data_IF_272973235546
#
_entry.id   IF_272973235546
#
_cell.length_a   1.000
_cell.length_b   1.000
_cell.length_c   1.000
_cell.angle_alpha   90.00
_cell.angle_beta   90.00
_cell.angle_gamma   90.00
#
_symmetry.space_group_name_H-M   'P 1'
#
loop_
_entity.id
_entity.type
_entity.pdbx_description
1 polymer ?
#
# COMPACT_ATOMS: atom_id res chain seq x y z
N UNK A 1 -10.15 -79.94 16.29
CA UNK A 1 -9.11 -79.20 15.77
C UNK A 1 -9.94 -77.89 15.22
N UNK A 2 -9.61 -76.61 15.91
CA UNK A 2 -10.43 -75.24 15.37
C UNK A 2 -9.09 -74.50 14.53
N UNK A 3 -9.70 -74.14 13.01
CA UNK A 3 -8.61 -73.55 12.82
C UNK A 3 -8.88 -71.94 13.14
N UNK A 4 -8.41 -71.11 13.75
CA UNK A 4 -8.51 -69.31 13.50
C UNK A 4 -8.04 -68.78 12.52
N UNK A 5 -8.43 -68.17 11.43
CA UNK A 5 -8.24 -67.24 10.58
C UNK A 5 -7.82 -66.04 11.31
N UNK A 6 -6.68 -66.18 10.99
CA UNK A 6 -5.60 -64.96 11.13
C UNK A 6 -6.07 -63.44 9.80
N UNK A 7 -6.94 -62.90 10.13
CA UNK A 7 -7.26 -61.48 9.20
C UNK A 7 -6.54 -60.66 9.31
N UNK A 8 -5.57 -60.29 8.47
CA UNK A 8 -4.61 -59.40 8.19
C UNK A 8 -4.84 -57.75 8.96
N UNK A 9 -4.47 -57.72 10.14
CA UNK A 9 -4.80 -55.79 10.89
C UNK A 9 -4.05 -55.33 9.88
N UNK A 10 -3.03 -55.43 9.43
CA UNK A 10 -1.86 -54.41 8.99
C UNK A 10 -1.81 -53.85 7.50
N UNK A 11 -3.05 -54.27 6.80
CA UNK A 11 -3.68 -53.82 5.85
C UNK A 11 -4.25 -52.55 5.94
N UNK A 12 -5.49 -52.57 6.86
CA UNK A 12 -6.84 -51.13 6.66
C UNK A 12 -5.41 -50.20 7.31
N UNK A 13 -4.97 -50.44 8.36
CA UNK A 13 -3.80 -49.55 9.03
C UNK A 13 -2.87 -48.47 7.88
N UNK A 14 -2.68 -49.10 7.00
CA UNK A 14 -1.64 -48.49 6.09
C UNK A 14 -2.43 -47.96 4.97
N UNK A 15 -3.74 -48.29 4.62
CA UNK A 15 -4.30 -47.93 3.52
C UNK A 15 -5.07 -46.47 4.49
N UNK A 16 -5.34 -46.65 5.48
CA UNK A 16 -5.89 -44.88 6.12
C UNK A 16 -5.10 -43.95 6.57
N UNK A 17 -3.61 -44.68 6.48
CA UNK A 17 -2.34 -43.64 6.69
C UNK A 17 -2.01 -42.98 4.79
N UNK A 18 -2.21 -43.71 4.33
CA UNK A 18 -1.93 -43.65 2.54
C UNK A 18 -2.74 -42.29 2.20
N UNK A 19 -4.17 -42.83 2.87
CA UNK A 19 -5.60 -41.59 2.65
C UNK A 19 -4.96 -40.35 3.48
N UNK A 20 -4.63 -40.79 4.86
CA UNK A 20 -4.38 -39.04 5.47
C UNK A 20 -3.38 -38.34 4.52
N UNK A 21 -2.29 -38.91 4.52
CA UNK A 21 -0.98 -38.31 3.50
C UNK A 21 -1.84 -37.81 2.32
N UNK A 22 -2.73 -38.44 1.76
CA UNK A 22 -2.66 -37.94 -0.04
C UNK A 22 -3.65 -36.52 0.80
N UNK A 23 -4.78 -36.89 1.48
CA UNK A 23 -5.61 -35.17 1.95
C UNK A 23 -4.38 -34.18 2.82
N UNK A 24 -3.68 -34.54 3.46
CA UNK A 24 -2.69 -33.50 3.77
C UNK A 24 -2.08 -32.58 2.22
N UNK A 25 -1.48 -33.80 1.63
CA UNK A 25 -0.91 -33.18 0.24
C UNK A 25 -1.93 -32.63 -0.56
N UNK A 26 -3.19 -32.90 -0.69
CA UNK A 26 -4.58 -32.03 -1.95
C UNK A 26 -4.71 -30.70 -0.47
N UNK A 27 -4.86 -30.66 0.31
CA UNK A 27 -4.78 -29.51 1.31
C UNK A 27 -3.71 -28.43 1.12
N UNK A 28 -2.66 -28.77 1.34
CA UNK A 28 -1.42 -28.01 0.98
C UNK A 28 -1.05 -27.63 -0.52
N UNK A 29 -1.38 -28.50 -1.72
CA UNK A 29 -1.71 -27.50 -2.60
C UNK A 29 -3.06 -26.67 -2.97
N UNK A 30 -3.67 -26.62 -2.37
CA UNK A 30 -5.03 -26.20 -1.99
C UNK A 30 -4.71 -24.51 -1.33
N UNK A 31 -3.85 -24.77 -0.81
CA UNK A 31 -3.38 -23.88 0.29
C UNK A 31 -2.55 -22.57 -0.45
N UNK A 32 -1.90 -23.82 -1.56
CA UNK A 32 -0.49 -22.45 -1.93
C UNK A 32 -1.40 -22.29 -3.67
N UNK A 33 -2.68 -22.71 -3.80
CA UNK A 33 -2.84 -22.44 -4.98
C UNK A 33 -3.57 -21.21 -4.35
N UNK A 34 -4.65 -20.92 -3.82
CA UNK A 34 -4.79 -20.02 -2.99
C UNK A 34 -4.26 -18.68 -2.18
N UNK A 35 -3.43 -19.20 -1.96
CA UNK A 35 -1.83 -18.02 -1.65
C UNK A 35 -1.36 -17.61 -3.15
N UNK A 36 -1.45 -18.35 -4.42
CA UNK A 36 -0.84 -17.84 -5.40
C UNK A 36 -1.88 -16.88 -6.40
N UNK A 37 -3.31 -17.15 -6.39
CA UNK A 37 -4.35 -16.64 -6.53
C UNK A 37 -4.57 -15.26 -5.73
N UNK A 38 -4.83 -15.27 -4.94
CA UNK A 38 -4.92 -14.35 -3.86
C UNK A 38 -3.93 -13.22 -3.56
N UNK A 39 -2.79 -13.84 -3.24
CA UNK A 39 -1.19 -13.07 -2.88
C UNK A 39 -0.34 -12.76 -3.80
N UNK A 40 -0.38 -13.38 -5.13
CA UNK A 40 0.63 -13.79 -5.98
C UNK A 40 1.99 -13.89 -5.46
N UNK A 41 1.77 -15.08 -4.28
CA UNK A 41 3.10 -15.71 -3.64
C UNK A 41 3.07 -16.99 -3.56
N UNK A 42 4.57 -17.56 -3.84
CA UNK A 42 4.90 -19.17 -3.85
C UNK A 42 4.49 -19.70 -5.36
N UNK A 43 4.65 -21.25 -6.04
CA UNK A 43 5.14 -21.42 -7.01
C UNK A 43 3.63 -21.01 -8.00
N UNK A 44 2.56 -20.75 -7.26
CA UNK A 44 1.12 -20.41 -8.12
C UNK A 44 0.98 -18.79 -8.34
N UNK A 45 1.69 -18.37 -8.11
CA UNK A 45 1.99 -16.34 -8.12
C UNK A 45 1.91 -15.97 -9.17
N UNK A 46 2.11 -16.49 -10.20
CA UNK A 46 2.40 -16.66 -12.05
C UNK A 46 0.87 -16.00 -11.84
N UNK A 47 -0.43 -16.80 -11.46
CA UNK A 47 -1.50 -16.57 -11.68
C UNK A 47 -2.27 -15.42 -11.48
N UNK A 48 -1.82 -14.59 -9.92
CA UNK A 48 -1.70 -13.27 -9.96
C UNK A 48 -1.25 -12.19 -10.48
N UNK A 49 -0.15 -12.63 -10.66
CA UNK A 49 1.02 -11.70 -11.86
C UNK A 49 0.06 -11.65 -13.34
N UNK A 50 -0.39 -12.68 -13.97
CA UNK A 50 -0.45 -13.00 -15.52
C UNK A 50 -2.64 -11.82 -15.05
N UNK A 51 -2.88 -11.78 -13.92
CA UNK A 51 -4.65 -11.61 -14.04
C UNK A 51 -4.01 -9.93 -14.00
N UNK A 52 -2.87 -9.19 -12.83
CA UNK A 52 -2.81 -8.19 -13.12
C UNK A 52 -2.22 -7.27 -14.54
N UNK A 53 -1.23 -8.51 -15.03
CA UNK A 53 -0.42 -7.57 -16.36
C UNK A 53 -2.08 -7.77 -17.20
N UNK A 54 -2.66 -8.92 -17.37
CA UNK A 54 -3.88 -8.67 -17.95
C UNK A 54 -4.99 -7.70 -18.47
N UNK A 55 -4.84 -7.39 -16.96
CA UNK A 55 -5.89 -6.27 -16.62
C UNK A 55 -5.57 -5.24 -17.26
N UNK A 56 -7.30 -4.48 -17.81
CA UNK A 56 -7.43 -3.81 -19.37
C UNK A 56 -6.60 -2.34 -18.73
N UNK A 57 -6.71 -2.13 -17.24
CA UNK A 57 -5.87 -1.38 -17.19
C UNK A 57 -4.92 -0.52 -16.68
N UNK A 58 -4.02 -1.97 -17.50
CA UNK A 58 -2.55 -2.04 -17.25
C UNK A 58 -2.23 -2.67 -18.45
N UNK A 59 -2.91 -2.02 -19.72
CA UNK A 59 -2.33 -2.26 -21.28
C UNK A 59 -0.84 -0.67 -21.32
N UNK A 60 -0.09 -0.72 -22.08
CA UNK A 60 1.05 -0.37 -22.49
C UNK A 60 0.64 1.11 -22.55
N UNK A 61 -0.90 1.06 -22.99
CA UNK A 61 -1.27 2.45 -23.22
C UNK A 61 -1.11 3.56 -22.20
N UNK A 62 -0.97 2.96 -21.37
CA UNK A 62 -1.46 3.86 -19.61
C UNK A 62 -0.02 3.59 -19.16
N UNK A 63 1.03 3.39 -19.65
CA UNK A 63 2.48 3.08 -19.48
C UNK A 63 2.73 5.05 -19.05
N UNK A 64 3.65 4.90 -17.95
CA UNK A 64 4.04 6.49 -17.31
C UNK A 64 5.62 6.93 -18.36
N UNK A 65 5.75 6.26 -18.97
CA UNK A 65 6.96 6.60 -19.70
C UNK A 65 6.18 7.81 -20.76
N UNK A 66 4.95 7.42 -21.20
CA UNK A 66 4.30 8.84 -21.90
C UNK A 66 3.88 9.83 -21.63
N UNK A 67 4.25 9.99 -19.68
CA UNK A 67 3.94 11.53 -19.08
C UNK A 67 4.95 12.51 -19.35
N UNK A 68 4.66 13.37 -19.82
CA UNK A 68 5.44 14.81 -19.72
C UNK A 68 5.74 15.47 -18.89
N UNK A 69 6.66 16.12 -18.30
CA UNK A 69 6.97 16.90 -17.06
C UNK A 69 6.44 17.51 -17.33
N UNK A 70 5.88 18.63 -16.01
CA UNK A 70 4.70 19.52 -15.88
C UNK A 70 5.42 20.78 -16.46
N UNK A 71 4.97 21.93 -16.89
CA UNK A 71 5.73 23.20 -16.90
C UNK A 71 5.52 23.56 -15.58
N UNK A 72 7.33 23.82 -15.59
CA UNK A 72 7.50 25.01 -14.19
C UNK A 72 6.87 24.21 -12.88
N UNK A 73 7.41 22.99 -13.34
CA UNK A 73 7.65 22.28 -11.88
C UNK A 73 7.98 22.66 -10.74
N UNK A 74 7.71 22.61 -9.82
CA UNK A 74 8.62 22.98 -7.91
C UNK A 74 9.32 21.84 -7.97
N UNK A 75 9.67 20.51 -8.57
CA UNK A 75 10.46 19.94 -7.74
C UNK A 75 11.70 19.08 -9.18
N UNK A 76 11.57 20.14 -10.29
CA UNK A 76 12.40 19.60 -11.74
C UNK A 76 13.59 19.40 -11.27
N UNK A 77 14.29 18.13 -11.42
CA UNK A 77 15.70 17.82 -11.33
C UNK A 77 15.92 17.39 -9.57
N UNK A 78 14.83 17.67 -8.72
CA UNK A 78 14.53 17.07 -7.92
C UNK A 78 14.86 16.26 -6.99
N UNK A 79 14.65 15.46 -5.98
CA UNK A 79 14.32 14.06 -5.28
C UNK A 79 13.66 13.44 -4.44
N UNK A 80 12.48 13.01 -4.65
CA UNK A 80 11.49 12.36 -3.58
C UNK A 80 11.11 11.32 -2.78
N UNK A 81 11.07 11.56 -1.55
CA UNK A 81 10.98 9.89 -0.92
C UNK A 81 9.23 9.52 -0.79
N UNK A 82 9.51 8.21 -0.84
CA UNK A 82 8.28 7.37 -1.02
C UNK A 82 7.99 6.10 0.30
N UNK A 83 6.89 6.66 1.08
CA UNK A 83 7.11 5.32 2.16
C UNK A 83 5.27 4.89 2.18
N UNK A 84 5.29 3.43 1.79
CA UNK A 84 4.12 2.78 2.31
C UNK A 84 3.79 1.31 2.05
N UNK A 85 2.59 0.98 1.53
CA UNK A 85 2.33 -0.20 1.42
C UNK A 85 2.37 -0.69 0.00
N UNK A 86 0.80 -1.31 -0.06
CA UNK A 86 0.86 -1.93 -1.24
C UNK A 86 0.43 -1.24 -2.63
N UNK A 87 -0.22 -0.09 -2.05
CA UNK A 87 -1.01 1.43 -3.52
C UNK A 87 0.63 1.86 -3.69
N UNK A 88 1.49 2.31 -2.65
CA UNK A 88 2.71 3.27 -2.79
C UNK A 88 3.47 1.93 -3.46
N UNK A 89 3.54 0.41 -3.40
CA UNK A 89 4.10 -0.07 -4.30
C UNK A 89 3.83 -0.27 -5.71
N UNK A 90 2.39 -0.18 -5.94
CA UNK A 90 2.25 -0.39 -7.27
C UNK A 90 1.26 -2.03 -7.51
N UNK A 91 0.90 -2.58 -6.25
CA UNK A 91 0.81 -4.16 -6.40
C UNK A 91 -0.10 -4.44 -7.86
N UNK A 92 -0.94 -3.49 -7.75
CA UNK A 92 -1.90 -3.75 -8.72
C UNK A 92 -1.64 -3.02 -10.28
N UNK A 93 -0.79 -2.83 -10.57
CA UNK A 93 -0.16 -1.77 -11.42
C UNK A 93 1.02 -2.02 -12.23
N UNK A 94 1.92 -3.24 -12.11
CA UNK A 94 3.19 -3.66 -12.51
C UNK A 94 4.36 -2.77 -11.94
N UNK A 95 4.28 -2.10 -10.40
CA UNK A 95 4.70 -1.31 -9.75
C UNK A 95 4.81 0.16 -10.18
N UNK A 96 3.86 0.51 -11.21
CA UNK A 96 3.82 2.07 -10.95
C UNK A 96 2.66 2.31 -9.89
N UNK A 97 2.90 3.35 -9.61
CA UNK A 97 2.20 4.16 -8.42
C UNK A 97 2.32 5.34 -8.21
N UNK A 98 1.58 6.12 -7.02
CA UNK A 98 2.12 7.21 -7.10
C UNK A 98 3.52 8.55 -6.81
N UNK A 99 4.29 7.35 -6.83
CA UNK A 99 5.71 7.74 -6.52
C UNK A 99 6.44 7.65 -8.10
N UNK A 100 5.91 6.67 -8.74
CA UNK A 100 6.18 6.76 -10.52
C UNK A 100 5.41 8.00 -10.88
N UNK A 101 4.50 7.69 -10.36
CA UNK A 101 3.94 8.98 -11.23
C UNK A 101 4.35 10.66 -11.15
N UNK A 102 4.00 10.78 -9.10
CA UNK A 102 4.79 12.08 -9.67
C UNK A 102 6.47 12.19 -9.94
N UNK A 103 7.50 11.49 -9.61
CA UNK A 103 8.63 11.18 -10.64
C UNK A 103 8.89 11.66 -11.90
N UNK A 104 7.70 11.27 -12.89
CA UNK A 104 7.53 11.01 -14.02
C UNK A 104 6.84 12.89 -14.86
N UNK A 105 5.59 13.26 -13.88
CA UNK A 105 5.54 14.15 -13.68
C UNK A 105 5.52 15.52 -13.38
N UNK A 106 6.95 15.40 -12.14
CA UNK A 106 7.30 17.08 -11.81
C UNK A 106 8.77 16.20 -12.29
N UNK A 107 9.62 15.29 -12.93
CA UNK A 107 10.78 15.34 -13.70
C UNK A 107 11.85 15.14 -12.30
N UNK A 108 11.45 14.76 -11.34
CA UNK A 108 12.18 13.99 -10.30
C UNK A 108 12.66 13.31 -10.33
N UNK A 109 13.69 12.17 -9.26
CA UNK A 109 14.32 10.93 -9.03
C UNK A 109 13.14 10.47 -7.85
N UNK A 110 13.16 9.64 -7.79
CA UNK A 110 12.22 8.72 -6.81
C UNK A 110 13.19 7.70 -5.56
N UNK A 111 13.21 8.17 -4.47
CA UNK A 111 13.45 6.86 -3.57
C UNK A 111 11.98 6.53 -2.95
N UNK A 112 12.34 4.90 -2.99
CA UNK A 112 11.00 4.47 -2.79
C UNK A 112 10.90 3.02 -1.52
N UNK A 113 10.59 2.93 -0.68
CA UNK A 113 10.20 2.43 0.47
C UNK A 113 8.82 1.64 0.55
N UNK A 114 8.27 0.70 -0.47
CA UNK A 114 6.83 0.57 -0.16
C UNK A 114 6.83 -0.76 -0.22
N UNK A 115 6.58 -1.85 0.72
CA UNK A 115 6.20 -3.43 1.02
C UNK A 115 4.50 -3.71 1.24
N UNK A 116 4.01 -4.02 0.43
CA UNK A 116 2.85 -4.83 0.53
C UNK A 116 1.96 -5.78 1.61
N UNK A 117 1.10 -5.84 2.21
CA UNK A 117 0.56 -6.06 3.42
C UNK A 117 0.96 -5.25 4.68
N UNK A 118 1.91 -4.44 5.06
CA UNK A 118 3.06 -3.64 5.81
C UNK A 118 1.73 -2.83 6.68
N UNK A 119 1.43 -2.23 7.69
CA UNK A 119 1.21 -1.54 8.54
C UNK A 119 1.69 0.01 8.94
N UNK A 120 1.19 1.27 9.32
CA UNK A 120 1.75 2.43 9.80
C UNK A 120 2.28 1.73 10.97
N UNK A 121 1.12 0.99 12.21
CA UNK A 121 1.21 0.54 13.49
C UNK A 121 2.98 -0.05 13.51
N UNK A 122 3.59 0.46 14.44
CA UNK A 122 4.78 -0.77 14.67
C UNK A 122 4.29 -1.75 14.87
N UNK A 123 5.35 -2.93 14.09
CA UNK A 123 4.84 -4.73 14.71
C UNK A 123 6.08 -4.95 14.90
N UNK A 124 7.18 -4.27 15.03
CA UNK A 124 9.03 -5.02 15.27
C UNK A 124 9.34 -5.21 14.23
N UNK A 125 9.17 -5.40 13.06
CA UNK A 125 9.80 -5.39 11.71
C UNK A 125 9.23 -5.12 10.22
N UNK A 126 8.11 -5.00 9.54
CA UNK A 126 7.67 -4.72 8.02
C UNK A 126 6.97 -3.03 8.55
N UNK A 127 6.83 -2.87 9.89
CA UNK A 127 6.15 -2.01 10.02
C UNK A 127 6.75 -0.09 9.05
N UNK A 128 5.52 0.66 8.47
CA UNK A 128 6.44 2.47 8.01
C UNK A 128 7.32 2.59 8.91
N UNK A 129 6.84 2.43 10.48
CA UNK A 129 7.52 3.01 11.44
C UNK A 129 8.94 2.23 11.12
N UNK A 130 9.37 1.08 11.11
CA UNK A 130 10.59 0.09 11.50
C UNK A 130 11.51 0.33 9.94
N UNK A 131 10.58 0.38 8.66
CA UNK A 131 10.88 0.68 7.30
C UNK A 131 11.37 2.14 6.52
N UNK A 132 10.64 3.20 7.45
CA UNK A 132 11.64 4.75 7.88
C UNK A 132 13.61 4.32 7.26
N UNK A 133 13.56 4.17 8.33
CA UNK A 133 15.23 3.86 8.73
C UNK A 133 16.19 3.01 7.62
N UNK A 134 15.37 2.43 6.15
CA UNK A 134 15.75 2.13 5.29
C UNK A 134 16.09 3.14 4.04
N UNK A 135 15.42 4.45 4.59
CA UNK A 135 15.53 6.01 3.66
C UNK A 135 17.01 5.98 4.15
N UNK A 136 17.81 6.70 3.00
CA UNK A 136 19.03 7.14 3.47
C UNK A 136 18.88 8.75 4.19
N UNK A 137 19.60 8.42 5.43
CA UNK A 137 19.96 9.68 6.01
C UNK A 137 20.59 10.78 5.75
N UNK A 138 21.68 10.37 4.85
CA UNK A 138 22.79 11.45 4.15
C UNK A 138 21.96 12.24 2.79
N UNK A 139 20.91 11.50 2.80
CA UNK A 139 20.66 12.15 1.10
C UNK A 139 19.93 13.09 1.89
N UNK A 140 19.15 14.33 0.68
CA UNK A 140 18.37 15.19 0.51
C UNK A 140 16.95 15.01 -0.26
N UNK A 141 15.95 15.14 0.47
CA UNK A 141 14.41 14.92 -0.03
C UNK A 141 13.66 16.83 -0.42
N UNK A 142 13.20 16.93 -1.75
CA UNK A 142 12.91 18.06 -1.92
C UNK A 142 11.36 17.64 -1.16
N UNK A 143 10.86 16.63 -0.74
CA UNK A 143 9.38 15.78 -0.34
C UNK A 143 9.67 14.45 -0.32
N UNK A 144 9.22 14.71 1.15
CA UNK A 144 8.24 13.16 1.55
C UNK A 144 6.96 12.62 1.87
N UNK A 145 6.87 11.52 1.04
CA UNK A 145 5.53 11.14 0.63
C UNK A 145 5.26 9.58 2.23
N UNK A 146 4.05 9.77 2.14
CA UNK A 146 4.10 8.36 2.92
C UNK A 146 2.19 8.30 2.66
N UNK A 147 1.81 7.08 2.46
CA UNK A 147 0.87 6.25 2.41
C UNK A 147 0.18 6.05 3.36
N UNK A 148 -0.95 6.61 3.28
CA UNK A 148 -2.16 6.12 4.59
C UNK A 148 -2.23 4.84 4.52
N UNK A 149 -2.19 4.34 5.56
CA UNK A 149 -2.49 2.57 5.48
C UNK A 149 -3.83 2.59 5.23
N UNK A 150 -3.74 1.51 4.28
CA UNK A 150 -5.20 0.77 4.23
C UNK A 150 -5.26 -0.63 5.14
N UNK A 151 -3.80 -1.35 4.86
CA UNK A 151 -3.80 -2.16 6.33
C UNK A 151 -3.98 -2.18 7.69
N UNK A 152 -3.81 -1.20 8.23
CA UNK A 152 -4.29 -0.65 10.06
C UNK A 152 -5.79 -0.93 9.46
N UNK A 153 -6.17 -0.28 9.20
CA UNK A 153 -7.65 -0.70 9.20
C UNK A 153 -8.08 -1.73 8.84
N UNK A 154 -7.65 -2.72 7.90
CA UNK A 154 -8.34 -3.98 7.50
C UNK A 154 -7.63 -4.84 8.67
N UNK A 155 -6.61 -4.81 9.63
CA UNK A 155 -6.14 -5.02 10.91
C UNK A 155 -6.68 -4.54 11.68
N UNK A 156 -7.81 -3.46 11.50
CA UNK A 156 -7.95 -3.08 12.95
C UNK A 156 -7.29 -2.98 13.72
N UNK A 157 -6.27 -1.91 13.47
CA UNK A 157 -5.39 -1.33 14.16
C UNK A 157 -5.77 -0.48 15.13
N UNK A 158 -5.38 -0.37 16.65
CA UNK A 158 -6.06 1.17 17.31
C UNK A 158 -5.54 2.23 16.67
N UNK A 159 -6.73 3.43 16.79
CA UNK A 159 -6.61 4.05 16.20
C UNK A 159 -5.78 5.36 16.99
N UNK A 160 -5.70 5.31 18.21
CA UNK A 160 -5.03 6.38 18.89
C UNK A 160 -5.91 7.61 19.04
N UNK A 161 -4.75 8.59 19.64
CA UNK A 161 -5.30 9.91 19.94
C UNK A 161 -3.92 10.82 19.54
N UNK A 162 -4.29 11.74 18.99
CA UNK A 162 -3.18 12.79 18.83
C UNK A 162 -2.42 13.75 20.11
N UNK A 163 -1.30 13.30 20.09
CA UNK A 163 -0.52 13.87 20.94
C UNK A 163 -0.58 15.25 21.30
N UNK A 164 -0.03 15.74 22.65
CA UNK A 164 -0.01 17.06 22.90
C UNK A 164 1.53 17.43 22.50
N UNK A 165 2.49 16.57 22.02
CA UNK A 165 3.45 16.80 22.40
C UNK A 165 4.23 16.54 21.00
N UNK A 166 5.28 17.51 20.40
CA UNK A 166 5.88 17.44 19.22
C UNK A 166 7.72 16.79 19.06
N UNK A 167 7.89 15.75 20.57
CA UNK A 167 9.20 14.88 20.65
C UNK A 167 8.60 13.54 19.80
N UNK A 168 9.94 13.23 19.36
CA UNK A 168 9.43 11.83 18.46
C UNK A 168 9.38 10.65 19.96
N UNK A 169 10.12 10.58 20.92
CA UNK A 169 9.98 9.62 21.97
C UNK A 169 8.76 9.24 22.46
N UNK A 170 7.72 10.41 22.74
CA UNK A 170 6.46 10.66 23.33
C UNK A 170 5.39 10.17 22.22
N UNK A 171 5.37 9.85 21.26
CA UNK A 171 4.77 9.09 20.29
C UNK A 171 4.54 7.65 20.30
N UNK A 172 3.27 7.29 20.30
CA UNK A 172 2.53 5.78 20.89
C UNK A 172 2.84 4.94 19.71
N UNK A 173 3.69 4.56 18.66
CA UNK A 173 3.80 3.87 17.26
C UNK A 173 2.60 2.34 17.45
N UNK A 174 2.11 2.54 18.29
CA UNK A 174 1.17 0.88 19.03
C UNK A 174 0.01 1.15 18.12
N UNK A 175 -0.14 2.52 17.88
CA UNK A 175 -1.40 3.41 17.33
C UNK A 175 -1.13 3.67 16.09
N UNK A 176 -2.55 3.91 15.25
CA UNK A 176 -2.38 4.60 14.23
C UNK A 176 -1.94 6.10 14.33
N UNK A 177 -2.65 7.15 14.53
CA UNK A 177 -2.14 8.19 15.35
C UNK A 177 -0.73 8.33 15.19
N UNK A 178 -0.43 7.72 16.44
CA UNK A 178 1.21 8.13 17.16
C UNK A 178 2.16 7.63 16.34
N UNK A 179 2.03 6.12 15.31
CA UNK A 179 2.48 6.10 14.34
C UNK A 179 3.07 6.97 13.17
N UNK A 180 1.42 7.53 12.72
CA UNK A 180 1.79 8.29 12.18
C UNK A 180 2.93 10.00 12.41
N UNK A 181 2.44 10.71 13.75
CA UNK A 181 2.93 11.26 14.17
C UNK A 181 4.38 11.30 14.31
N UNK A 182 5.11 10.39 14.49
CA UNK A 182 6.45 9.93 14.66
C UNK A 182 6.98 9.85 13.61
N UNK A 183 6.03 9.19 12.19
CA UNK A 183 6.83 9.44 10.72
C UNK A 183 6.85 11.07 10.63
N UNK A 184 5.93 11.87 10.71
CA UNK A 184 6.05 13.34 10.58
C UNK A 184 7.16 14.07 11.22
N UNK A 185 7.13 13.46 12.15
CA UNK A 185 8.36 14.68 13.21
C UNK A 185 9.67 13.52 12.60
N UNK A 186 9.95 12.45 12.75
CA UNK A 186 11.10 12.03 11.87
C UNK A 186 11.46 12.72 10.56
N UNK A 187 10.53 12.55 9.85
CA UNK A 187 11.40 13.40 8.34
C UNK A 187 11.10 14.29 8.26
N UNK A 188 10.95 15.12 9.31
CA UNK A 188 10.46 16.50 9.40
C UNK A 188 12.24 16.70 10.01
N UNK A 189 12.16 15.62 11.00
CA UNK A 189 13.77 16.55 11.92
C UNK A 189 14.84 15.50 10.99
N UNK A 190 15.00 14.88 9.87
CA UNK A 190 15.99 14.25 9.45
C UNK A 190 16.18 14.60 8.28
N UNK A 191 15.22 15.43 7.37
CA UNK A 191 15.46 15.84 5.94
C UNK A 191 15.35 17.21 5.53
N UNK A 192 14.55 17.58 6.15
CA UNK A 192 14.36 19.39 6.86
C UNK A 192 13.31 19.30 5.76
N UNK A 193 12.32 18.75 4.99
CA UNK A 193 11.61 18.98 3.70
C UNK A 193 10.26 18.67 3.96
N UNK A 194 9.11 19.21 3.33
CA UNK A 194 8.13 18.95 3.26
C UNK A 194 7.85 17.72 3.18
N UNK A 195 6.36 17.22 4.24
CA UNK A 195 5.86 15.73 4.46
C UNK A 195 4.37 16.04 3.76
N UNK A 196 3.93 15.31 3.03
CA UNK A 196 2.62 15.03 2.79
C UNK A 196 2.11 13.49 2.64
N UNK A 197 1.09 13.14 3.00
CA UNK A 197 0.37 12.03 2.94
C UNK A 197 -0.81 11.98 1.81
N UNK A 198 -0.88 11.03 1.27
CA UNK A 198 -1.72 10.92 0.10
C UNK A 198 -3.33 9.77 0.99
N UNK A 199 -4.50 9.65 0.49
CA UNK A 199 -5.33 9.01 1.08
C UNK A 199 -5.22 7.88 -0.53
N UNK A 200 -6.10 6.53 -0.08
CA UNK A 200 -7.29 6.22 -1.04
C UNK A 200 -8.44 7.12 -1.79
N UNK A 201 -8.84 6.55 -2.65
CA UNK A 201 -10.18 6.57 -3.49
C UNK A 201 -10.95 5.96 -2.37
N UNK A 202 -12.53 6.09 -2.23
CA UNK A 202 -13.78 5.82 -1.24
C UNK A 202 -13.89 4.27 -1.16
N UNK A 203 -13.41 3.82 -0.52
CA UNK A 203 -14.04 2.33 -0.85
C UNK A 203 -15.12 2.19 0.79
N UNK A 204 -15.86 1.26 1.08
CA UNK A 204 -16.25 0.50 2.38
C UNK A 204 -15.84 0.52 3.67
N UNK A 205 -15.25 1.26 4.30
CA UNK A 205 -14.30 0.89 5.46
C UNK A 205 -14.11 2.50 6.78
N UNK A 206 -15.12 2.20 7.59
CA UNK A 206 -15.60 3.07 8.81
C UNK A 206 -14.35 3.48 9.27
N UNK A 207 -13.55 2.12 9.45
CA UNK A 207 -12.10 2.34 10.02
C UNK A 207 -10.73 3.29 9.23
N UNK A 208 -11.06 3.22 7.91
CA UNK A 208 -10.01 3.94 7.02
C UNK A 208 -10.68 5.32 7.14
N UNK A 209 -12.10 5.48 7.14
CA UNK A 209 -12.53 7.14 7.20
C UNK A 209 -12.22 7.71 8.21
N UNK A 210 -12.25 7.18 9.73
CA UNK A 210 -11.89 7.48 11.17
C UNK A 210 -10.14 7.71 11.06
N UNK A 211 -9.17 7.58 9.95
CA UNK A 211 -7.91 7.47 9.89
C UNK A 211 -7.76 8.77 9.28
N UNK A 212 -8.32 8.53 8.25
CA UNK A 212 -8.74 10.09 7.37
C UNK A 212 -8.88 11.61 8.06
N UNK A 213 -9.76 11.36 9.43
CA UNK A 213 -10.29 12.50 9.79
C UNK A 213 -9.23 12.44 11.01
N UNK A 214 -8.22 11.92 11.32
CA UNK A 214 -7.55 12.21 11.86
C UNK A 214 -5.62 12.39 11.78
N UNK A 215 -5.59 11.73 10.42
CA UNK A 215 -4.75 12.61 9.23
C UNK A 215 -5.16 14.42 8.98
N UNK A 216 -6.29 14.51 9.00
CA UNK A 216 -6.51 15.97 8.42
C UNK A 216 -6.57 16.45 9.62
N UNK A 217 -6.69 16.44 11.17
CA UNK A 217 -6.17 17.39 12.27
C UNK A 217 -4.57 17.31 12.39
N UNK A 218 -3.93 15.89 12.20
CA UNK A 218 -2.69 16.41 11.67
C UNK A 218 -2.09 17.18 10.97
N UNK A 219 -2.51 17.24 9.81
CA UNK A 219 -2.43 18.49 8.85
C UNK A 219 -2.04 19.65 9.84
N UNK A 220 -3.17 20.06 10.54
CA UNK A 220 -3.29 21.39 11.30
C UNK A 220 -2.28 21.41 12.17
N UNK A 221 -2.04 20.18 12.74
CA UNK A 221 -0.93 20.10 14.11
C UNK A 221 0.43 20.64 13.00
N UNK A 222 0.66 20.07 12.48
CA UNK A 222 2.08 19.49 12.11
C UNK A 222 2.59 20.40 10.42
N UNK A 223 1.61 21.54 9.98
CA UNK A 223 1.49 21.99 9.00
C UNK A 223 2.26 21.18 7.09
N UNK A 224 1.50 19.82 7.40
CA UNK A 224 1.79 19.14 6.17
C UNK A 224 0.93 19.06 5.53
N UNK A 225 1.32 18.27 4.00
CA UNK A 225 0.58 18.20 3.09
C UNK A 225 -0.07 17.04 2.88
N UNK A 226 -1.96 17.13 2.57
CA UNK A 226 -3.00 15.59 2.64
C UNK A 226 -3.40 16.16 1.38
N UNK A 227 -2.68 14.67 0.39
CA UNK A 227 -3.32 14.97 -1.02
C UNK A 227 -4.88 13.69 -0.68
N UNK A 228 -5.86 14.42 -0.58
CA UNK A 228 -6.88 13.74 0.15
C UNK A 228 -8.00 13.55 -1.17
N UNK A 229 -7.58 12.19 -1.36
CA UNK A 229 -8.73 11.53 -2.52
C UNK A 229 -10.18 10.98 -2.37
N UNK A 230 -10.27 10.91 -0.61
CA UNK A 230 -10.86 9.91 -0.02
C UNK A 230 -12.22 10.78 0.33
N UNK A 231 -12.04 12.45 1.07
CA UNK A 231 -13.19 13.53 1.52
C UNK A 231 -14.28 13.98 0.45
N UNK A 232 -13.49 13.81 -0.83
CA UNK A 232 -14.58 14.21 -2.20
C UNK A 232 -15.24 13.78 -2.58
N UNK A 233 -17.09 13.51 -2.88
CA UNK A 233 -17.87 13.13 -3.24
C UNK A 233 -17.76 13.03 -4.83
N UNK A 234 -17.26 14.44 -5.48
CA UNK A 234 -17.30 14.54 -6.42
C UNK A 234 -16.10 13.79 -7.51
N UNK A 235 -14.78 14.05 -6.83
CA UNK A 235 -13.70 13.10 -7.05
C UNK A 235 -14.04 11.23 -7.14
N UNK A 236 -14.94 10.88 -6.27
CA UNK A 236 -15.43 9.35 -5.91
C UNK A 236 -16.53 9.09 -7.22
N UNK A 237 -17.41 10.26 -7.56
CA UNK A 237 -18.43 9.84 -9.08
C UNK A 237 -17.83 10.07 -9.56
N UNK A 238 -17.65 7.92 -10.09
CA UNK A 238 -17.19 7.72 -11.21
C UNK A 238 -18.08 6.22 -12.16
N UNK A 239 -18.50 6.37 -13.31
CA UNK A 239 -19.48 5.77 -13.34
C UNK A 239 -18.27 4.14 -13.50
N UNK A 240 -18.84 3.23 -13.53
CA UNK A 240 -18.25 1.87 -12.57
C UNK A 240 -17.80 1.18 -13.92
N UNK A 241 -18.26 1.14 -15.28
CA UNK A 241 -17.47 1.13 -16.61
C UNK A 241 -15.80 1.33 -16.14
N UNK A 242 -15.67 3.27 -15.97
CA UNK A 242 -14.23 3.77 -15.68
C UNK A 242 -13.71 2.92 -14.46
N UNK A 243 -14.30 2.71 -13.07
CA UNK A 243 -14.00 1.99 -12.23
C UNK A 243 -13.14 0.79 -12.76
N UNK A 244 -14.17 0.04 -13.15
CA UNK A 244 -13.37 -1.45 -13.38
C UNK A 244 -12.08 -1.61 -14.57
N UNK A 245 -11.62 0.06 -14.92
CA UNK A 245 -10.79 -0.13 -15.79
C UNK A 245 -9.36 0.51 -14.77
N UNK A 246 -9.96 1.55 -14.20
CA UNK A 246 -8.77 2.22 -13.02
C UNK A 246 -8.46 1.53 -11.99
N UNK A 247 -9.63 0.11 -11.55
CA UNK A 247 -9.05 -0.18 -10.06
C UNK A 247 -9.12 -2.01 -10.09
N UNK A 248 -8.06 -2.63 -9.44
CA UNK A 248 -7.89 -4.03 -9.65
C UNK A 248 -9.27 -4.71 -8.46
N UNK A 249 -9.02 -3.57 -7.62
CA UNK A 249 -10.24 -4.23 -6.45
C UNK A 249 -10.50 -2.86 -5.65
N UNK A 250 -11.62 -3.03 -4.64
CA UNK A 250 -12.18 -1.88 -4.10
C UNK A 250 -10.32 -1.10 -3.56
N UNK A 251 -9.54 -1.03 -3.36
CA UNK A 251 -8.44 -0.47 -2.70
C UNK A 251 -7.64 -0.35 -3.86
N UNK A 252 -7.01 -1.27 -4.88
CA UNK A 252 -5.25 -0.97 -5.38
C UNK A 252 -5.91 -0.60 -7.42
N UNK A 253 -5.68 0.58 -7.66
CA UNK A 253 -5.28 1.19 -8.58
C UNK A 253 -4.44 0.17 -9.55
N UNK A 254 -4.86 0.21 -10.91
CA UNK A 254 -4.50 0.00 -12.18
C UNK A 254 -3.65 0.58 -12.47
N UNK A 255 -2.67 0.68 -13.12
CA UNK A 255 -1.93 1.74 -14.19
C UNK A 255 -2.72 3.06 -14.79
N UNK A 256 -3.84 2.58 -14.97
CA UNK A 256 -4.99 3.82 -15.80
C UNK A 256 -5.19 4.43 -14.55
N UNK A 257 -5.83 4.30 -13.49
CA UNK A 257 -6.21 4.32 -12.01
C UNK A 257 -4.72 5.47 -11.53
N UNK A 258 -4.01 5.12 -11.59
CA UNK A 258 -2.95 5.99 -11.11
C UNK A 258 -2.67 7.30 -12.16
N UNK A 259 -2.88 6.93 -13.49
CA UNK A 259 -2.18 7.85 -14.64
C UNK A 259 -3.18 8.82 -14.58
N UNK A 260 -4.65 8.14 -15.03
CA UNK A 260 -5.96 9.21 -15.45
C UNK A 260 -6.82 9.50 -14.56
N UNK A 261 -6.89 9.16 -13.37
CA UNK A 261 -7.82 9.54 -11.98
C UNK A 261 -6.91 9.94 -10.90
N UNK A 262 -5.76 9.44 -10.57
CA UNK A 262 -5.82 9.94 -9.14
C UNK A 262 -4.64 10.82 -9.24
N UNK A 263 -3.39 10.61 -10.52
CA UNK A 263 -2.41 11.03 -10.48
C UNK A 263 -2.71 12.67 -11.00
N UNK A 264 -3.42 13.20 -11.74
CA UNK A 264 -4.27 14.62 -11.85
C UNK A 264 -4.55 15.36 -10.66
N UNK A 265 -5.35 14.47 -9.76
CA UNK A 265 -5.67 14.94 -9.01
C UNK A 265 -4.84 15.55 -7.47
N UNK A 266 -3.83 14.20 -7.25
CA UNK A 266 -2.96 14.31 -5.78
C UNK A 266 -2.02 15.48 -6.82
N UNK A 267 -1.66 15.85 -8.23
CA UNK A 267 -0.79 16.50 -8.48
C UNK A 267 -1.42 18.22 -8.49
N UNK A 268 -2.64 18.11 -8.59
CA UNK A 268 -3.24 19.81 -8.54
C UNK A 268 -3.27 19.46 -7.14
N UNK A 269 -3.80 18.37 -6.02
CA UNK A 269 -3.10 19.16 -4.58
C UNK A 269 -1.83 19.41 -3.93
N UNK A 270 -1.00 18.80 -4.56
CA UNK A 270 0.11 18.79 -4.19
C UNK A 270 0.82 20.24 -4.84
N UNK A 271 0.77 20.73 -6.49
CA UNK A 271 1.25 22.13 -6.20
C UNK A 271 0.23 23.01 -5.83
N UNK A 272 -0.89 23.12 -5.12
CA UNK A 272 -1.58 24.09 -4.06
C UNK A 272 -0.49 23.91 -2.97
N UNK A 273 0.13 22.47 -2.55
CA UNK A 273 0.77 22.91 -1.29
C UNK A 273 2.01 23.63 -1.25
N UNK A 274 2.94 23.16 -2.43
CA UNK A 274 4.53 23.46 -2.40
C UNK A 274 4.14 25.25 -3.12
N UNK A 275 3.08 25.68 -3.44
CA UNK A 275 3.32 27.19 -3.80
C UNK A 275 2.69 27.36 -2.82
N UNK A 276 2.53 27.37 -1.68
CA UNK A 276 2.31 28.43 -0.27
C UNK A 276 3.49 28.42 0.33
#
# INVERSE_FOLDING_TARGET
>A
MEKTQNTPKGGRAKLVVKILVAVVLVLAVAQLLVLGILGGIGPFGFIQKNKIKNHPGNKPEYDFSQLTIMENSPLEGGKIAILGSSVAQGAASEGNAVGEYMAARFGCTLAKEAVGGTTLVDNGKNSYVQRLYNLDTSESFDLFICQLSTNDATQHKPLGEISESRNLEDFDTSTVTGAMEYIICYAQETWDCPVVFFTGSRYDSEAYGAMVDQLLKLQEKWGIGVLDLWSSDEFNDIPDDQRDIYMNDGIHPTKAGYRDWWGPEQERQLVAFLGK
#
